data_IF_064891474760
#
_entry.id   IF_064891474760
#
_cell.length_a   1.000
_cell.length_b   1.000
_cell.length_c   1.000
_cell.angle_alpha   90.00
_cell.angle_beta   90.00
_cell.angle_gamma   90.00
#
_symmetry.space_group_name_H-M   'P 1'
#
loop_
_entity.id
_entity.type
_entity.pdbx_description
1 polymer ?
#
# COMPACT_ATOMS: atom_id res chain seq x y z
N UNK A 1 45.15 15.92 0.97
CA UNK A 1 45.20 15.30 -0.22
C UNK A 1 43.80 14.82 -0.81
N UNK A 2 43.56 15.09 -2.13
CA UNK A 2 42.41 14.24 -2.73
C UNK A 2 42.29 13.00 -2.89
N UNK A 3 41.57 12.17 -1.72
CA UNK A 3 41.25 11.00 -1.23
C UNK A 3 41.62 10.36 -2.68
N UNK A 4 42.42 8.74 -2.56
CA UNK A 4 42.55 7.95 -4.13
C UNK A 4 41.41 7.60 -4.20
N UNK A 5 41.41 7.87 -5.57
CA UNK A 5 39.57 7.19 -5.92
C UNK A 5 39.44 5.50 -6.06
N UNK A 6 38.33 4.66 -6.47
CA UNK A 6 38.39 3.52 -6.22
C UNK A 6 39.41 3.21 -7.13
N UNK A 7 39.55 1.51 -7.15
CA UNK A 7 40.41 0.70 -8.61
C UNK A 7 39.21 -0.62 -8.73
N UNK A 8 38.98 -1.41 -9.56
CA UNK A 8 38.96 -2.21 -10.09
C UNK A 8 40.10 -3.38 -9.65
N UNK A 9 38.99 -4.47 -8.72
CA UNK A 9 40.16 -5.26 -8.38
C UNK A 9 39.41 -7.01 -8.86
N UNK A 10 40.13 -7.62 -9.44
CA UNK A 10 39.75 -9.61 -9.34
C UNK A 10 39.88 -9.82 -7.61
N UNK A 11 38.56 -10.56 -7.84
CA UNK A 11 38.74 -11.20 -6.31
C UNK A 11 37.97 -13.09 -6.86
N UNK A 12 38.60 -13.37 -5.26
CA UNK A 12 38.56 -14.85 -5.90
C UNK A 12 37.21 -15.53 -4.40
N UNK A 13 37.21 -16.55 -4.36
CA UNK A 13 36.23 -17.38 -3.54
C UNK A 13 36.88 -17.50 -2.07
N UNK A 14 37.26 -17.13 -2.12
CA UNK A 14 38.66 -17.14 -1.11
C UNK A 14 39.41 -15.77 -0.05
N UNK A 15 38.63 -14.62 -1.43
CA UNK A 15 38.54 -13.43 -0.40
C UNK A 15 39.84 -13.24 -0.86
N UNK A 16 40.84 -13.40 -1.59
CA UNK A 16 42.12 -12.96 -2.33
C UNK A 16 41.24 -11.75 -3.38
N UNK A 17 42.52 -10.77 -3.44
CA UNK A 17 42.36 -9.72 -4.40
C UNK A 17 43.25 -9.14 -5.32
N UNK A 18 43.14 -8.74 -5.91
CA UNK A 18 44.19 -8.76 -7.43
C UNK A 18 43.80 -7.77 -7.86
N UNK A 19 44.66 -6.32 -8.01
CA UNK A 19 44.48 -4.80 -8.77
C UNK A 19 44.72 -5.49 -9.99
N UNK A 20 43.47 -5.26 -10.67
CA UNK A 20 43.49 -5.03 -12.11
C UNK A 20 43.63 -3.71 -13.07
N UNK A 21 42.78 -2.53 -12.53
CA UNK A 21 43.29 -1.30 -12.92
C UNK A 21 42.90 0.04 -11.76
N UNK A 22 44.20 0.89 -11.19
CA UNK A 22 43.94 1.75 -10.72
C UNK A 22 44.03 2.86 -11.99
N UNK A 23 43.60 4.74 -11.11
CA UNK A 23 43.61 5.58 -11.99
C UNK A 23 43.98 6.84 -10.84
N UNK A 24 45.02 7.48 -10.66
CA UNK A 24 45.80 8.46 -9.84
C UNK A 24 44.48 9.75 -9.69
N UNK A 25 44.03 9.99 -11.33
CA UNK A 25 43.18 10.76 -11.27
C UNK A 25 41.92 10.82 -11.59
N UNK A 26 41.25 9.49 -11.97
CA UNK A 26 40.17 8.71 -12.12
C UNK A 26 39.77 7.95 -10.87
N UNK A 27 38.55 8.07 -10.37
CA UNK A 27 37.58 6.91 -9.86
C UNK A 27 37.57 5.72 -10.81
N UNK A 28 38.02 4.22 -10.55
CA UNK A 28 37.14 3.54 -11.95
C UNK A 28 36.28 2.52 -10.59
N UNK A 29 35.44 2.13 -11.50
CA UNK A 29 34.01 1.63 -10.79
C UNK A 29 33.10 1.14 -12.11
N UNK A 30 32.03 -0.01 -11.89
CA UNK A 30 31.24 -0.95 -12.56
C UNK A 30 31.98 -1.46 -14.02
N UNK A 31 32.61 -2.63 -13.66
CA UNK A 31 33.77 -2.77 -14.21
C UNK A 31 32.68 -3.59 -15.10
N UNK A 32 32.63 -3.62 -16.86
CA UNK A 32 31.33 -4.66 -17.30
C UNK A 32 32.80 -5.24 -18.44
N UNK A 33 33.31 -6.79 -17.95
CA UNK A 33 34.18 -7.70 -19.07
C UNK A 33 33.19 -7.58 -20.66
N UNK A 34 34.20 -7.46 -21.56
CA UNK A 34 34.03 -7.82 -22.93
C UNK A 34 33.84 -9.15 -23.18
N UNK A 35 32.88 -10.41 -22.87
CA UNK A 35 32.82 -11.84 -22.87
C UNK A 35 31.38 -12.34 -23.62
N UNK A 36 31.54 -12.92 -24.08
CA UNK A 36 30.45 -14.05 -24.78
C UNK A 36 29.81 -14.10 -23.58
N UNK A 37 28.14 -14.03 -23.83
CA UNK A 37 27.55 -14.41 -23.07
C UNK A 37 26.35 -15.56 -23.35
N UNK A 38 25.85 -16.60 -22.77
CA UNK A 38 24.74 -17.07 -22.80
C UNK A 38 23.19 -16.20 -22.86
N UNK A 39 22.63 -15.84 -24.20
CA UNK A 39 21.57 -15.80 -24.48
C UNK A 39 20.07 -15.99 -23.58
N UNK A 40 19.49 -15.16 -22.78
CA UNK A 40 19.20 -16.03 -21.48
C UNK A 40 17.36 -16.49 -22.44
N UNK A 41 16.89 -17.14 -21.21
CA UNK A 41 15.81 -17.69 -22.46
C UNK A 41 14.70 -16.63 -22.66
N UNK A 42 13.90 -16.65 -24.03
CA UNK A 42 13.34 -15.96 -24.26
C UNK A 42 11.73 -16.15 -23.58
N UNK A 43 11.40 -15.11 -22.57
CA UNK A 43 9.92 -15.46 -22.07
C UNK A 43 8.88 -15.12 -22.30
N UNK A 44 8.25 -15.47 -23.58
CA UNK A 44 6.95 -14.84 -23.99
C UNK A 44 5.92 -13.58 -23.26
N UNK A 45 5.78 -12.95 -24.22
CA UNK A 45 5.39 -11.61 -23.04
C UNK A 45 3.55 -12.76 -22.93
N UNK A 46 3.01 -12.39 -21.80
CA UNK A 46 1.82 -12.58 -21.48
C UNK A 46 1.34 -11.50 -21.68
N UNK A 47 1.14 -11.01 -22.80
CA UNK A 47 0.12 -9.95 -23.52
C UNK A 47 -1.14 -10.86 -24.37
N UNK A 48 -2.30 -11.40 -23.77
CA UNK A 48 -3.44 -11.64 -24.40
C UNK A 48 -3.71 -10.85 -25.71
N UNK A 49 -4.05 -11.41 -26.64
CA UNK A 49 -3.88 -9.94 -27.99
C UNK A 49 -5.36 -8.88 -27.83
N UNK A 50 -4.73 -8.48 -28.66
CA UNK A 50 -5.69 -7.12 -28.90
C UNK A 50 -6.29 -6.01 -27.92
N UNK A 51 -5.59 -6.60 -26.88
CA UNK A 51 -6.26 -6.05 -25.08
C UNK A 51 -5.10 -4.91 -24.92
N UNK A 52 -4.44 -3.94 -26.00
CA UNK A 52 -4.19 -2.95 -25.93
C UNK A 52 -5.00 -1.74 -25.56
N UNK A 53 -6.56 -1.98 -25.13
CA UNK A 53 -7.33 -1.11 -24.31
C UNK A 53 -8.13 -1.34 -23.46
N UNK A 54 -7.71 -2.99 -22.94
CA UNK A 54 -8.56 -3.30 -21.45
C UNK A 54 -7.68 -2.36 -20.66
N UNK A 55 -8.42 -1.51 -19.70
CA UNK A 55 -8.26 -0.54 -18.64
C UNK A 55 -8.15 -1.48 -17.65
N UNK A 56 -8.68 -2.63 -17.18
CA UNK A 56 -8.42 -3.69 -16.21
C UNK A 56 -7.28 -4.91 -16.32
N UNK A 57 -7.41 -5.41 -15.45
CA UNK A 57 -6.91 -6.47 -15.02
C UNK A 57 -7.68 -7.08 -14.18
N UNK A 58 -7.10 -8.77 -13.60
CA UNK A 58 -8.07 -9.40 -12.85
C UNK A 58 -7.06 -10.21 -11.58
N UNK A 59 -8.06 -9.94 -10.67
CA UNK A 59 -7.27 -10.56 -9.19
C UNK A 59 -8.16 -11.54 -8.82
N UNK A 60 -7.39 -12.75 -8.39
CA UNK A 60 -7.61 -13.54 -7.60
C UNK A 60 -7.08 -13.95 -6.29
N UNK A 61 -7.48 -13.94 -5.29
CA UNK A 61 -6.94 -14.55 -3.87
C UNK A 61 -7.83 -15.54 -3.55
N UNK A 62 -6.65 -16.49 -3.42
CA UNK A 62 -6.74 -17.96 -2.60
C UNK A 62 -7.68 -17.99 -1.62
N UNK A 63 -7.04 -17.52 -0.35
CA UNK A 63 -7.65 -17.29 1.31
C UNK A 63 -7.25 -15.77 1.79
N UNK A 64 -7.75 -15.13 1.88
CA UNK A 64 -7.18 -14.00 2.68
C UNK A 64 -6.69 -14.06 3.89
N UNK A 65 -7.06 -15.46 4.85
CA UNK A 65 -6.47 -15.76 5.95
C UNK A 65 -5.42 -16.04 6.08
N UNK A 66 -4.71 -16.83 4.88
CA UNK A 66 -3.03 -16.83 4.95
C UNK A 66 -2.09 -15.43 4.62
N UNK A 67 -1.16 -15.63 5.51
CA UNK A 67 -0.18 -14.35 6.40
C UNK A 67 -0.28 -13.61 6.92
N UNK A 68 -2.32 -13.77 7.46
CA UNK A 68 -2.60 -13.16 8.76
C UNK A 68 -3.39 -13.34 9.76
N UNK A 69 -1.93 -13.64 10.44
CA UNK A 69 -2.12 -14.18 11.77
C UNK A 69 -3.42 -13.39 12.67
N UNK A 70 -3.71 -14.09 14.12
CA UNK A 70 -4.87 -13.59 14.69
C UNK A 70 -6.10 -12.88 14.63
N UNK A 71 -6.46 -13.06 13.08
CA UNK A 71 -7.70 -12.69 12.48
C UNK A 71 -8.44 -13.87 12.49
N UNK A 72 -9.93 -13.81 13.26
CA UNK A 72 -11.12 -14.86 12.93
C UNK A 72 -11.53 -14.94 11.86
N UNK A 73 -11.82 -16.66 11.66
CA UNK A 73 -12.38 -16.76 9.83
C UNK A 73 -13.53 -16.76 9.84
N UNK A 74 -14.06 -15.48 8.50
CA UNK A 74 -15.03 -14.91 8.91
C UNK A 74 -15.16 -13.72 9.10
N UNK A 75 -14.10 -12.83 9.89
CA UNK A 75 -14.18 -11.63 9.97
C UNK A 75 -14.00 -10.67 9.28
N UNK A 76 -13.31 -11.48 7.87
CA UNK A 76 -13.08 -10.43 6.68
C UNK A 76 -14.12 -10.57 5.49
N UNK A 77 -14.89 -9.52 5.39
CA UNK A 77 -16.22 -9.43 4.38
C UNK A 77 -15.77 -9.14 3.01
N UNK A 78 -14.64 -7.73 2.91
CA UNK A 78 -14.21 -7.01 1.89
C UNK A 78 -12.71 -6.83 2.06
N UNK A 79 -12.42 -7.02 0.78
CA UNK A 79 -11.32 -6.01 0.27
C UNK A 79 -11.26 -4.91 -0.29
N UNK A 80 -10.67 -3.82 -0.35
CA UNK A 80 -10.71 -2.33 -0.43
C UNK A 80 -9.33 -2.43 -1.68
N UNK A 81 -9.73 -2.21 -2.64
CA UNK A 81 -8.56 -1.89 -3.50
C UNK A 81 -8.35 -0.18 -3.69
N UNK A 82 -7.22 0.13 -3.18
CA UNK A 82 -6.21 0.86 -3.28
C UNK A 82 -5.58 1.63 -4.31
N UNK A 83 -5.17 2.84 -4.82
CA UNK A 83 -3.73 2.94 -5.06
C UNK A 83 -3.12 4.26 -4.97
N UNK A 84 -1.89 4.65 -4.52
CA UNK A 84 -1.51 6.24 -4.42
C UNK A 84 -1.72 7.25 -5.58
N UNK A 85 -1.78 7.86 -5.41
CA UNK A 85 -1.89 9.21 -5.89
C UNK A 85 -0.71 10.02 -6.35
N UNK A 86 -0.24 10.15 -7.56
CA UNK A 86 1.36 10.44 -7.92
C UNK A 86 1.49 11.44 -7.18
N UNK A 87 2.62 12.26 -7.55
CA UNK A 87 3.25 13.83 -6.61
C UNK A 87 3.45 14.10 -8.26
N UNK A 88 3.16 15.78 -7.55
CA UNK A 88 3.56 16.57 -9.30
C UNK A 88 5.05 16.29 -8.90
N UNK A 89 6.20 16.71 -9.77
CA UNK A 89 7.66 16.83 -9.52
C UNK A 89 7.84 18.26 -8.73
N UNK A 90 7.21 18.61 -8.93
CA UNK A 90 7.47 20.54 -8.25
C UNK A 90 6.60 21.23 -7.33
N UNK A 91 5.50 20.00 -6.65
CA UNK A 91 4.60 20.14 -5.67
C UNK A 91 5.64 20.50 -4.29
N UNK A 92 5.53 21.37 -3.53
CA UNK A 92 5.92 21.42 -2.03
C UNK A 92 5.31 21.43 -1.74
N UNK A 93 5.94 20.75 -0.08
CA UNK A 93 5.37 20.35 1.17
C UNK A 93 4.84 18.51 1.25
N UNK A 94 5.68 17.85 0.56
CA UNK A 94 5.36 16.26 0.36
C UNK A 94 5.95 15.94 1.93
N UNK A 95 6.30 16.05 2.93
CA UNK A 95 6.45 16.20 4.34
C UNK A 95 5.72 16.77 5.11
N UNK A 96 4.73 17.22 4.84
CA UNK A 96 3.39 18.41 5.51
C UNK A 96 2.19 17.80 4.49
N UNK A 97 2.18 16.87 3.79
CA UNK A 97 0.74 15.83 3.25
C UNK A 97 0.18 15.14 4.69
N UNK A 98 0.61 14.75 5.49
CA UNK A 98 -0.35 14.77 7.07
C UNK A 98 0.48 14.28 8.23
N UNK A 99 0.07 14.59 9.11
CA UNK A 99 0.97 14.18 10.29
C UNK A 99 1.45 12.96 10.77
N UNK A 100 2.26 12.93 11.36
CA UNK A 100 3.05 11.66 11.71
C UNK A 100 4.19 11.38 10.70
N UNK A 101 4.96 12.30 9.30
CA UNK A 101 5.14 12.20 8.52
C UNK A 101 4.84 11.45 7.22
N UNK A 102 3.19 10.92 7.54
CA UNK A 102 2.19 10.79 6.31
C UNK A 102 2.45 11.64 5.25
N UNK A 103 3.46 10.76 3.85
CA UNK A 103 3.52 11.17 2.90
C UNK A 103 2.23 10.76 2.15
N UNK A 104 1.16 9.92 2.07
CA UNK A 104 0.80 8.80 1.24
C UNK A 104 -0.36 9.39 1.12
N UNK A 105 -1.05 10.04 -0.51
CA UNK A 105 -1.88 10.66 -0.75
C UNK A 105 -2.31 9.04 -1.42
N UNK A 106 -3.58 9.06 -1.04
CA UNK A 106 -4.51 7.87 -1.94
C UNK A 106 -5.72 7.72 -2.37
N UNK A 107 -5.95 7.14 -3.47
CA UNK A 107 -7.28 6.69 -3.73
C UNK A 107 -7.82 5.51 -3.99
N UNK A 108 -9.50 5.51 -3.40
CA UNK A 108 -9.89 4.53 -3.22
C UNK A 108 -10.76 4.21 -4.83
N UNK A 109 -10.35 2.38 -5.22
CA UNK A 109 -10.72 1.99 -6.52
C UNK A 109 -12.23 1.78 -5.99
N UNK A 110 -12.58 1.19 -5.02
CA UNK A 110 -13.72 0.72 -4.07
C UNK A 110 -13.12 -0.96 -3.51
N UNK A 111 -13.86 -1.57 -3.23
CA UNK A 111 -14.57 -2.62 -2.67
C UNK A 111 -14.99 -4.19 -2.90
N UNK A 112 -13.98 -5.48 -3.48
CA UNK A 112 -14.82 -6.62 -3.65
C UNK A 112 -15.14 -7.35 -2.59
N UNK A 113 -16.26 -8.23 -2.56
CA UNK A 113 -16.96 -9.35 -1.43
C UNK A 113 -15.75 -9.96 -1.37
N UNK A 114 -15.92 -10.46 -0.57
CA UNK A 114 -14.83 -12.07 0.25
C UNK A 114 -15.79 -13.29 0.31
N UNK A 115 -15.72 -14.06 -0.09
CA UNK A 115 -16.27 -15.24 0.16
C UNK A 115 -16.34 -16.26 1.64
N UNK A 116 -17.21 -16.67 2.12
CA UNK A 116 -17.13 -17.57 3.53
C UNK A 116 -15.65 -18.18 3.64
N UNK A 117 -15.42 -18.86 2.15
CA UNK A 117 -13.98 -19.73 2.63
C UNK A 117 -12.99 -18.96 2.57
N UNK A 118 -13.08 -17.51 2.31
CA UNK A 118 -12.05 -16.27 2.84
C UNK A 118 -11.40 -16.24 1.03
N UNK A 119 -12.25 -16.64 -0.20
CA UNK A 119 -11.72 -16.37 -1.26
C UNK A 119 -12.23 -15.12 -1.87
N UNK A 120 -11.34 -14.53 -2.77
CA UNK A 120 -12.06 -13.19 -3.53
C UNK A 120 -11.56 -13.43 -5.03
N UNK A 121 -12.22 -13.26 -6.09
CA UNK A 121 -12.30 -12.60 -7.48
C UNK A 121 -13.10 -11.40 -8.01
N UNK A 122 -11.84 -10.69 -8.62
CA UNK A 122 -12.07 -9.55 -8.85
C UNK A 122 -11.52 -8.48 -9.41
N UNK A 123 -12.05 -7.17 -10.78
CA UNK A 123 -11.28 -6.47 -11.37
C UNK A 123 -10.45 -5.52 -10.90
N UNK A 124 -9.59 -4.85 -11.17
CA UNK A 124 -8.76 -3.84 -10.86
C UNK A 124 -8.30 -2.83 -12.06
N UNK A 125 -7.65 -1.83 -11.83
CA UNK A 125 -7.37 -1.09 -12.59
C UNK A 125 -5.93 -1.52 -13.48
N UNK A 126 -5.52 -1.60 -14.32
CA UNK A 126 -4.37 -2.41 -15.48
C UNK A 126 -3.59 -1.21 -15.24
N UNK A 127 -2.29 -1.46 -15.25
CA UNK A 127 -1.41 -0.03 -15.89
C UNK A 127 -1.27 0.72 -14.57
N UNK A 128 -1.68 0.55 -13.21
CA UNK A 128 -1.60 1.45 -12.17
C UNK A 128 -1.06 0.52 -10.79
N UNK A 129 -0.43 1.22 -9.78
CA UNK A 129 0.12 0.80 -8.20
C UNK A 129 -1.32 0.89 -7.70
N UNK A 130 -1.58 -0.87 -7.68
CA UNK A 130 -2.57 -1.24 -6.15
C UNK A 130 -2.01 -1.60 -5.66
N UNK A 131 -2.86 -1.44 -4.10
CA UNK A 131 -2.60 -2.32 -2.68
C UNK A 131 -3.94 -2.75 -2.17
N UNK A 132 -4.04 -3.53 -1.00
CA UNK A 132 -5.55 -3.97 -0.63
C UNK A 132 -5.19 -3.79 1.32
N UNK A 133 -6.61 -3.39 1.19
CA UNK A 133 -6.92 -3.57 2.84
C UNK A 133 -8.13 -4.64 2.70
N UNK A 134 -7.84 -5.87 3.83
CA UNK A 134 -8.68 -6.42 4.33
C UNK A 134 -10.07 -5.90 5.30
N UNK A 135 -11.19 -5.67 5.47
CA UNK A 135 -11.70 -4.98 5.80
C UNK A 135 -12.85 -6.30 6.60
N UNK A 136 -13.27 -5.89 7.79
CA UNK A 136 -14.52 -6.34 8.91
C UNK A 136 -15.97 -5.97 8.35
N UNK A 137 -16.86 -6.28 8.73
CA UNK A 137 -18.92 -5.86 8.63
C UNK A 137 -18.67 -4.45 8.63
N UNK A 138 -18.44 -3.54 9.22
CA UNK A 138 -18.11 -2.23 9.50
C UNK A 138 -16.92 -1.21 8.23
N UNK A 139 -16.47 -1.98 7.32
CA UNK A 139 -15.66 -2.03 6.61
C UNK A 139 -14.38 -0.79 7.18
N UNK A 140 -14.05 -1.64 8.30
CA UNK A 140 -12.94 -1.20 9.18
C UNK A 140 -11.82 -1.76 8.63
N UNK A 141 -10.42 -1.29 9.14
CA UNK A 141 -9.44 -2.62 8.45
C UNK A 141 -8.70 -3.42 9.35
N UNK A 142 -8.78 -4.36 9.20
CA UNK A 142 -8.54 -5.26 10.15
C UNK A 142 -6.63 -5.30 9.12
N UNK A 143 -6.58 -5.42 8.14
CA UNK A 143 -4.96 -5.29 7.50
C UNK A 143 -5.00 -4.84 6.62
N UNK A 144 -3.81 -4.24 6.36
CA UNK A 144 -3.03 -3.50 5.29
C UNK A 144 -1.72 -4.01 4.39
N UNK A 145 -1.91 -3.59 3.53
CA UNK A 145 -0.65 -4.53 2.16
C UNK A 145 0.32 -3.51 2.43
N UNK A 146 1.23 -3.27 3.09
CA UNK A 146 2.06 -2.30 3.02
C UNK A 146 3.26 -1.99 2.08
N UNK A 147 2.81 -2.24 0.37
CA UNK A 147 3.36 -2.44 -0.61
C UNK A 147 2.45 -2.36 -1.52
N UNK A 148 2.57 -2.45 -3.13
CA UNK A 148 1.68 -2.17 -4.25
C UNK A 148 2.41 -3.59 -5.33
N UNK A 149 1.16 -3.76 -6.32
CA UNK A 149 1.47 -4.72 -7.09
C UNK A 149 0.60 -3.66 -8.34
N UNK A 150 1.65 -4.28 -9.51
CA UNK A 150 0.71 -3.64 -10.86
C UNK A 150 0.31 -4.95 -11.61
N UNK A 151 -0.66 -4.76 -12.64
CA UNK A 151 -0.54 -5.70 -13.60
C UNK A 151 -0.71 -5.39 -15.28
N UNK A 152 -0.67 -5.88 -16.10
CA UNK A 152 -0.86 -5.31 -17.14
C UNK A 152 -2.37 -5.61 -17.62
N UNK A 153 -2.80 -4.60 -18.72
CA UNK A 153 -3.80 -5.12 -19.83
C UNK A 153 -4.31 -6.26 -19.53
N UNK A 154 -5.44 -6.77 -19.33
CA UNK A 154 -5.78 -8.17 -19.43
C UNK A 154 -5.19 -8.92 -18.54
N UNK A 155 -4.30 -8.72 -17.87
CA UNK A 155 -3.43 -9.80 -17.07
C UNK A 155 -4.11 -10.90 -15.80
N UNK A 156 -4.01 -11.47 -15.50
CA UNK A 156 -4.81 -12.84 -14.49
C UNK A 156 -3.42 -13.18 -13.52
N UNK A 157 -4.08 -12.49 -12.40
CA UNK A 157 -2.71 -12.53 -11.17
C UNK A 157 -3.38 -13.35 -10.25
N UNK A 158 -2.84 -14.19 -9.39
CA UNK A 158 -3.44 -14.74 -8.09
C UNK A 158 -2.44 -14.95 -7.26
N UNK A 159 -2.84 -14.33 -5.68
CA UNK A 159 -2.06 -14.49 -4.66
C UNK A 159 -2.46 -15.54 -3.55
N UNK A 160 -1.81 -16.13 -2.57
CA UNK A 160 -2.40 -17.61 -2.15
C UNK A 160 -3.50 -16.68 -0.37
N UNK A 161 -2.72 -15.93 -0.18
CA UNK A 161 -2.84 -14.74 0.90
C UNK A 161 -2.66 -13.54 0.59
N UNK A 162 -2.99 -12.74 2.09
CA UNK A 162 -2.95 -11.66 2.09
C UNK A 162 -2.14 -11.36 3.16
N UNK A 163 -0.35 -11.75 2.50
CA UNK A 163 0.71 -11.14 3.37
C UNK A 163 1.43 -12.59 3.96
N UNK A 164 1.10 -13.33 2.77
CA UNK A 164 2.14 -14.69 2.29
C UNK A 164 3.70 -14.34 2.27
N UNK A 165 4.17 -15.38 2.38
CA UNK A 165 5.71 -15.38 1.84
C UNK A 165 5.50 -15.83 0.07
N UNK A 166 6.37 -14.89 -0.30
CA UNK A 166 6.31 -14.51 -1.60
C UNK A 166 6.87 -15.98 -2.50
N UNK A 167 7.32 -16.33 -2.03
CA UNK A 167 8.02 -17.83 -2.18
C UNK A 167 7.73 -19.22 -2.12
N UNK A 168 6.15 -18.95 -0.90
CA UNK A 168 5.39 -19.76 -0.38
C UNK A 168 4.50 -20.70 -1.90
N UNK A 169 4.68 -21.92 -2.84
CA UNK A 169 3.47 -22.75 -3.50
C UNK A 169 2.21 -22.31 -2.60
N UNK A 170 1.15 -22.09 -3.62
CA UNK A 170 -0.15 -22.84 -3.19
C UNK A 170 0.01 -24.38 -2.55
N UNK A 171 -0.89 -24.27 -1.27
CA UNK A 171 -0.78 -25.63 -1.13
C UNK A 171 -2.27 -26.33 -2.12
N UNK A 172 -1.74 -27.59 -3.01
CA UNK A 172 -2.36 -28.68 -3.75
C UNK A 172 -3.78 -29.37 -2.67
N UNK A 173 -3.66 -29.32 -1.24
CA UNK A 173 -4.58 -29.89 -0.90
C UNK A 173 -5.59 -29.16 -0.10
N UNK A 174 -6.02 -28.00 -0.73
CA UNK A 174 -7.45 -26.85 -0.50
C UNK A 174 -8.36 -27.13 -1.66
N UNK A 175 -9.28 -27.50 -1.46
CA UNK A 175 -10.74 -27.31 -1.62
C UNK A 175 -10.83 -26.49 -2.68
N UNK A 176 -11.97 -26.67 -3.99
CA UNK A 176 -11.96 -25.41 -4.71
C UNK A 176 -12.38 -24.16 -4.36
N UNK A 177 -11.76 -22.81 -4.51
CA UNK A 177 -12.43 -22.01 -3.73
C UNK A 177 -13.73 -21.02 -4.63
N UNK A 178 -14.79 -20.92 -3.66
CA UNK A 178 -16.10 -20.65 -4.26
C UNK A 178 -15.91 -19.62 -4.86
N UNK A 179 -14.52 -18.13 -4.92
CA UNK A 179 -14.80 -17.34 -6.06
C UNK A 179 -14.80 -17.62 -6.85
N UNK A 180 -14.07 -19.23 -7.71
CA UNK A 180 -13.81 -19.60 -9.08
C UNK A 180 -15.30 -20.06 -9.51
N UNK A 181 -16.14 -20.30 -8.87
CA UNK A 181 -17.36 -20.47 -9.06
C UNK A 181 -18.19 -19.39 -9.23
N UNK A 182 -17.68 -18.20 -9.39
CA UNK A 182 -18.51 -16.70 -9.51
C UNK A 182 -17.89 -15.94 -10.67
N UNK A 183 -18.47 -15.07 -11.75
CA UNK A 183 -17.83 -14.21 -12.32
C UNK A 183 -16.85 -13.40 -11.41
N UNK A 184 -15.85 -13.24 -12.24
CA UNK A 184 -14.67 -11.39 -11.33
C UNK A 184 -15.80 -10.82 -11.19
N UNK A 185 -15.82 -9.96 -9.69
CA UNK A 185 -16.49 -9.15 -9.37
C UNK A 185 -15.96 -7.63 -9.99
N UNK A 186 -16.47 -6.34 -10.30
CA UNK A 186 -16.33 -5.21 -10.36
C UNK A 186 -16.33 -4.84 -9.00
N UNK A 187 -15.48 -4.04 -8.81
CA UNK A 187 -15.16 -2.94 -8.05
C UNK A 187 -16.58 -2.19 -7.41
N UNK A 188 -17.47 -1.98 -6.27
CA UNK A 188 -18.40 -1.09 -5.68
C UNK A 188 -17.71 -0.34 -5.06
N UNK A 189 -18.50 1.29 -5.05
CA UNK A 189 -18.25 2.31 -3.67
C UNK A 189 -18.26 1.43 -2.75
N UNK A 190 -18.05 1.92 -1.15
CA UNK A 190 -18.38 1.91 -0.22
C UNK A 190 -19.87 1.75 0.06
N UNK A 191 -20.60 1.92 0.89
CA UNK A 191 -21.86 2.56 1.27
C UNK A 191 -21.90 4.10 1.79
N UNK A 192 -22.48 5.38 1.17
CA UNK A 192 -22.25 6.61 1.73
C UNK A 192 -20.94 6.89 0.68
N UNK A 193 -20.28 6.41 -0.27
CA UNK A 193 -19.19 6.79 -1.36
C UNK A 193 -19.80 7.16 -2.64
N UNK A 194 -19.13 7.61 -3.78
CA UNK A 194 -18.98 7.77 -5.19
C UNK A 194 -17.66 6.78 -5.33
N UNK A 195 -17.65 6.36 -6.39
CA UNK A 195 -16.58 5.37 -7.25
C UNK A 195 -15.48 6.49 -7.95
N UNK A 196 -14.24 5.50 -8.28
CA UNK A 196 -13.29 6.09 -7.70
C UNK A 196 -12.84 7.36 -7.10
N UNK A 197 -12.55 7.48 -5.91
CA UNK A 197 -11.99 8.95 -5.23
C UNK A 197 -10.81 9.11 -4.85
N UNK A 198 -10.66 10.44 -4.19
CA UNK A 198 -9.55 10.29 -3.15
C UNK A 198 -10.38 10.47 -2.05
N UNK A 199 -9.33 10.24 -0.46
CA UNK A 199 -9.93 10.80 0.72
C UNK A 199 -9.13 11.48 0.89
N UNK A 200 -10.02 12.86 1.52
CA UNK A 200 -9.11 13.77 1.97
C UNK A 200 -10.39 14.57 3.52
N UNK A 201 -9.38 15.01 4.03
CA UNK A 201 -9.82 15.02 5.83
C UNK A 201 -10.80 16.23 5.76
N UNK A 202 -10.89 17.05 5.03
CA UNK A 202 -11.83 19.10 4.84
C UNK A 202 -13.11 18.54 4.22
N UNK A 203 -13.19 17.64 3.25
CA UNK A 203 -14.38 17.46 3.00
C UNK A 203 -15.23 16.10 3.06
N UNK A 204 -14.00 15.00 3.97
CA UNK A 204 -15.48 13.79 3.96
C UNK A 204 -15.17 13.59 5.30
N UNK A 205 -14.09 14.05 6.32
CA UNK A 205 -14.24 13.70 7.65
C UNK A 205 -14.84 15.42 9.09
N UNK A 206 -13.79 16.42 8.38
CA UNK A 206 -14.61 17.89 8.92
C UNK A 206 -16.19 18.20 9.07
N UNK A 207 -17.17 17.62 7.82
CA UNK A 207 -18.47 18.07 7.71
C UNK A 207 -19.12 17.41 9.13
N UNK A 208 -18.36 15.89 9.39
CA UNK A 208 -19.52 15.15 9.98
C UNK A 208 -19.12 15.47 11.60
N UNK A 209 -17.78 16.08 11.77
CA UNK A 209 -16.84 16.99 13.06
C UNK A 209 -17.99 18.38 13.27
N UNK A 210 -18.72 18.87 12.18
CA UNK A 210 -19.04 20.12 12.08
C UNK A 210 -20.40 20.15 12.85
N UNK A 211 -21.30 18.76 12.15
CA UNK A 211 -22.47 18.61 12.45
C UNK A 211 -22.55 18.14 13.61
N UNK A 212 -21.82 17.23 13.98
CA UNK A 212 -22.01 16.25 15.08
C UNK A 212 -21.50 16.73 16.58
N UNK A 213 -20.31 17.03 16.48
CA UNK A 213 -18.94 17.28 17.77
C UNK A 213 -18.53 18.62 17.46
N UNK A 214 -18.45 19.63 17.04
CA UNK A 214 -18.64 21.08 17.25
C UNK A 214 -18.96 22.29 18.06
N UNK A 215 -20.43 21.79 18.32
CA UNK A 215 -21.75 22.09 19.14
C UNK A 215 -21.55 22.38 20.67
N UNK A 216 -20.13 21.27 20.77
CA UNK A 216 -19.69 20.89 22.44
C UNK A 216 -17.94 21.37 22.25
N UNK A 217 -17.89 21.03 21.23
CA UNK A 217 -16.04 21.08 20.98
C UNK A 217 -15.81 21.80 20.16
N UNK A 218 -16.30 23.34 20.27
CA UNK A 218 -16.01 24.73 19.65
C UNK A 218 -14.72 25.04 20.15
N UNK A 219 -14.29 26.33 19.22
CA UNK A 219 -13.23 27.45 19.53
C UNK A 219 -13.45 27.45 21.14
N UNK A 220 -14.64 28.31 21.89
CA UNK A 220 -14.76 29.01 22.70
C UNK A 220 -15.11 27.92 23.93
N UNK A 221 -14.22 27.50 25.02
CA UNK A 221 -14.62 26.74 26.50
C UNK A 221 -15.02 24.98 25.42
N UNK A 222 -13.76 24.69 24.82
CA UNK A 222 -14.13 23.11 24.51
C UNK A 222 -14.65 22.41 25.22
N UNK A 223 -15.86 21.25 25.08
CA UNK A 223 -15.64 20.67 26.41
C UNK A 223 -13.93 19.36 26.05
N UNK A 224 -13.69 18.94 27.33
CA UNK A 224 -12.70 18.10 27.16
C UNK A 224 -11.34 18.74 26.96
N UNK A 225 -11.54 20.16 26.86
CA UNK A 225 -10.20 21.22 26.23
C UNK A 225 -10.02 20.84 24.88
N UNK A 226 -10.89 20.03 23.97
CA UNK A 226 -10.86 19.26 22.79
C UNK A 226 -11.60 20.54 21.54
N UNK A 227 -10.96 20.92 20.89
CA UNK A 227 -11.43 22.12 19.93
C UNK A 227 -11.43 20.80 18.76
N UNK A 228 -12.61 20.93 17.77
CA UNK A 228 -12.66 19.90 16.70
C UNK A 228 -13.15 20.69 15.64
N UNK A 229 -12.66 22.22 15.67
CA UNK A 229 -13.34 22.91 14.55
C UNK A 229 -12.11 23.10 13.45
N UNK A 230 -13.30 23.28 12.02
CA UNK A 230 -11.74 22.72 10.75
C UNK A 230 -10.88 24.03 10.82
N UNK A 231 -11.12 25.56 11.54
CA UNK A 231 -10.32 26.03 11.20
C UNK A 231 -8.69 26.11 11.02
N UNK A 232 -8.44 26.65 9.68
CA UNK A 232 -7.01 26.16 9.72
C UNK A 232 -5.86 26.85 10.57
N UNK A 233 -4.75 26.20 10.53
CA UNK A 233 -3.85 26.37 11.28
C UNK A 233 -2.24 26.42 10.01
N UNK A 234 -1.22 27.04 10.49
CA UNK A 234 0.22 27.04 9.69
C UNK A 234 0.57 25.67 8.59
N UNK A 235 0.24 24.31 9.12
CA UNK A 235 0.17 23.18 8.97
C UNK A 235 -1.49 22.00 8.37
N UNK A 236 -2.11 22.01 8.96
CA UNK A 236 -3.39 21.82 8.63
C UNK A 236 -4.88 22.37 9.05
N UNK A 237 -5.75 21.57 10.00
CA UNK A 237 -6.93 22.53 10.65
C UNK A 237 -6.72 22.11 12.39
N UNK A 238 -6.93 22.95 12.67
CA UNK A 238 -7.32 22.52 14.62
C UNK A 238 -7.74 21.08 14.81
N UNK A 239 -9.07 20.57 14.16
CA UNK A 239 -9.77 19.23 14.48
C UNK A 239 -8.63 18.13 14.43
N UNK A 240 -7.70 17.90 12.84
CA UNK A 240 -6.72 17.24 12.37
C UNK A 240 -5.54 17.04 13.72
N UNK A 241 -5.25 18.24 13.89
CA UNK A 241 -3.97 18.43 15.39
C UNK A 241 -4.19 17.51 16.51
N UNK A 242 -6.16 18.22 16.49
CA UNK A 242 -6.21 18.03 17.98
C UNK A 242 -6.33 16.25 18.02
N UNK A 243 -7.08 15.66 17.38
CA UNK A 243 -7.31 14.12 16.95
C UNK A 243 -6.16 13.40 17.10
N UNK A 244 -5.20 13.53 15.99
CA UNK A 244 -3.97 12.80 15.97
C UNK A 244 -2.99 13.32 17.05
N UNK A 245 -2.82 15.00 17.97
CA UNK A 245 -2.13 15.35 18.70
C UNK A 245 -2.29 14.52 20.26
N UNK A 246 -3.73 14.00 20.24
CA UNK A 246 -4.12 13.41 21.47
C UNK A 246 -4.05 11.95 21.66
N UNK A 247 -3.95 11.15 20.54
CA UNK A 247 -3.85 10.45 20.50
C UNK A 247 -4.90 9.44 20.93
N UNK A 248 -6.18 10.01 19.81
CA UNK A 248 -7.69 9.91 19.68
C UNK A 248 -8.04 8.70 18.66
N UNK A 249 -7.01 9.10 17.44
CA UNK A 249 -6.29 8.35 16.60
C UNK A 249 -5.78 7.93 16.13
N UNK A 250 -5.59 6.38 16.10
CA UNK A 250 -4.36 5.21 15.95
C UNK A 250 -4.16 5.39 14.79
N UNK A 251 -2.85 6.08 14.52
CA UNK A 251 -1.93 6.33 12.65
C UNK A 251 -0.28 5.29 13.06
N UNK A 252 -0.21 5.32 11.67
CA UNK A 252 1.32 4.69 11.52
C UNK A 252 2.08 5.86 11.31
N UNK A 253 3.55 5.59 12.64
CA UNK A 253 4.30 6.59 12.29
C UNK A 253 5.30 6.78 11.29
N UNK A 254 4.66 7.47 10.19
CA UNK A 254 6.05 7.74 8.88
C UNK A 254 7.58 8.43 8.65
N UNK A 255 7.52 8.76 10.06
CA UNK A 255 9.06 9.88 10.12
C UNK A 255 10.09 8.99 9.56
N UNK A 256 10.60 9.33 9.07
CA UNK A 256 12.31 8.97 8.24
C UNK A 256 12.67 8.43 9.88
N UNK A 257 13.45 7.54 9.12
CA UNK A 257 14.26 6.63 10.05
C UNK A 257 13.39 5.98 11.47
N UNK A 258 12.02 6.19 11.52
CA UNK A 258 11.21 5.62 12.60
C UNK A 258 10.28 4.31 12.33
N UNK A 259 9.81 3.97 10.71
CA UNK A 259 9.43 3.05 9.64
C UNK A 259 10.33 2.00 9.68
N UNK A 260 10.55 1.06 10.55
CA UNK A 260 11.16 0.20 10.60
C UNK A 260 10.10 -0.51 9.79
N UNK A 261 10.32 -1.02 8.04
CA UNK A 261 9.87 -1.93 7.29
C UNK A 261 8.84 -3.42 7.65
N UNK A 262 8.89 -3.57 8.80
CA UNK A 262 8.60 -4.95 9.24
C UNK A 262 7.07 -4.94 9.36
N UNK A 263 6.31 -6.01 8.18
CA UNK A 263 5.11 -6.55 8.43
C UNK A 263 4.72 -6.42 10.05
N UNK A 264 3.37 -5.90 9.96
CA UNK A 264 3.11 -5.56 11.18
C UNK A 264 1.61 -6.58 11.55
N UNK A 265 1.50 -6.65 12.49
CA UNK A 265 0.55 -8.09 12.43
C UNK A 265 -0.99 -6.95 12.30
N UNK A 266 -1.77 -7.78 11.90
CA UNK A 266 -3.17 -7.17 11.90
C UNK A 266 -3.93 -6.72 13.33
N UNK A 267 -4.56 -5.52 13.09
CA UNK A 267 -4.97 -4.49 14.21
C UNK A 267 -3.95 -3.77 14.97
N UNK A 268 -2.80 -3.57 14.21
CA UNK A 268 -1.73 -2.49 14.26
C UNK A 268 -2.08 -1.13 14.22
N UNK A 269 -3.11 -1.03 13.75
CA UNK A 269 -3.59 0.18 13.10
C UNK A 269 -4.96 0.88 13.01
N UNK A 270 -5.23 1.87 12.74
CA UNK A 270 -6.93 1.94 12.68
C UNK A 270 -7.71 2.39 13.21
N UNK A 271 -8.81 2.23 13.12
CA UNK A 271 -10.29 2.79 13.66
C UNK A 271 -10.34 1.68 14.80
N UNK A 272 -10.16 0.03 15.01
CA UNK A 272 -10.20 -0.48 16.09
C UNK A 272 -9.28 0.14 17.64
N UNK A 273 -8.34 0.56 17.10
CA UNK A 273 -7.20 0.74 17.92
C UNK A 273 -7.63 2.61 18.74
N UNK A 274 -8.16 3.23 17.87
CA UNK A 274 -8.67 4.41 18.23
C UNK A 274 -9.83 4.36 19.24
N UNK A 275 -9.28 5.86 19.99
CA UNK A 275 -10.48 6.04 21.38
C UNK A 275 -11.41 7.20 20.86
#
# INVERSE_FOLDING_TARGET
>A
AKGKGYGIYALDGWGNRALLIDDPKLSCFQPTPLRQRTRPTNIAPVVMGDEKHAKTATMFVQDVYEGMTGIERGRVKYLRVMGPLPWEWQAPGVFRAGMAGNVHRKKVYGVAKVHEDGSAYFTVPADENIFFQALDENYMQLQHMPTFINLMPGEKRSCIGCHEQRRKAPSMARAHPLALDHPAQTLSPQPGETGPRMVHYVTDVQPVLDKHCVSCHGAKNPKGHLDLTGKLTDSWCVSYENLIGRGLVSVRDCRYGRAGYRPEPPLSFGSHLSK
#
